data_IF_711125285793
#
_entry.id   IF_711125285793
#
_cell.length_a   1.000
_cell.length_b   1.000
_cell.length_c   1.000
_cell.angle_alpha   90.00
_cell.angle_beta   90.00
_cell.angle_gamma   90.00
#
_symmetry.space_group_name_H-M   'P 1'
#
loop_
_entity.id
_entity.type
_entity.pdbx_description
1 polymer ?
#
# COMPACT_ATOMS: atom_id res chain seq x y z
N UNK A 1 -29.08 19.78 9.17
CA UNK A 1 -28.26 18.51 8.73
C UNK A 1 -27.65 18.84 7.51
N UNK A 2 -26.77 19.02 6.92
CA UNK A 2 -26.33 19.99 5.87
C UNK A 2 -25.97 18.59 4.88
N UNK A 3 -27.48 18.56 4.13
CA UNK A 3 -26.76 17.40 2.91
C UNK A 3 -25.42 17.63 2.20
N UNK A 4 -24.64 16.22 2.54
CA UNK A 4 -23.26 16.60 1.33
C UNK A 4 -23.92 16.26 0.08
N UNK A 5 -23.50 17.60 -0.56
CA UNK A 5 -23.45 17.37 -2.05
C UNK A 5 -22.99 16.19 -1.98
N UNK A 6 -23.43 15.30 -3.22
CA UNK A 6 -23.10 14.03 -4.35
C UNK A 6 -20.99 14.45 -4.68
N UNK A 7 -20.61 14.25 -3.17
CA UNK A 7 -19.02 14.04 -3.36
C UNK A 7 -18.70 12.83 -3.33
N UNK A 8 -18.21 12.17 -4.14
CA UNK A 8 -17.41 10.51 -3.72
C UNK A 8 -16.10 10.74 -3.49
N UNK A 9 -16.09 9.66 -2.37
CA UNK A 9 -15.51 9.36 -1.47
C UNK A 9 -14.32 8.12 -1.50
N UNK A 10 -13.45 8.20 -1.74
CA UNK A 10 -12.35 7.05 -2.15
C UNK A 10 -11.45 7.13 -1.00
N UNK A 11 -11.40 5.93 0.01
CA UNK A 11 -10.48 5.33 0.52
C UNK A 11 -9.47 5.00 -0.23
N UNK A 12 -8.04 5.62 -0.18
CA UNK A 12 -6.95 4.96 -0.83
C UNK A 12 -5.88 3.97 -0.36
N UNK A 13 -6.22 3.42 0.69
CA UNK A 13 -5.29 2.94 1.50
C UNK A 13 -5.70 1.74 2.36
N UNK A 14 -6.54 0.55 2.13
CA UNK A 14 -7.55 -0.48 3.16
C UNK A 14 -5.89 -1.81 2.89
N UNK A 15 -6.34 -2.39 4.31
CA UNK A 15 -6.12 -3.66 4.24
C UNK A 15 -7.07 -4.82 4.94
N UNK A 16 -7.33 -5.81 3.60
CA UNK A 16 -7.68 -6.92 3.89
C UNK A 16 -7.44 -8.22 4.23
N UNK A 17 -7.62 -9.12 4.68
CA UNK A 17 -6.65 -10.40 4.42
C UNK A 17 -8.11 -11.62 4.27
N UNK A 18 -7.57 -12.88 3.91
CA UNK A 18 -8.36 -14.12 4.07
C UNK A 18 -8.88 -14.27 5.64
N UNK A 19 -10.29 -14.66 5.86
CA UNK A 19 -11.05 -14.56 6.84
C UNK A 19 -10.11 -15.31 7.63
N UNK A 20 -9.44 -16.43 7.67
CA UNK A 20 -8.74 -17.29 8.27
C UNK A 20 -7.40 -17.06 8.52
N UNK A 21 -6.87 -15.87 8.22
CA UNK A 21 -5.53 -15.04 8.22
C UNK A 21 -5.92 -13.75 9.12
N UNK A 22 -7.03 -13.38 8.45
CA UNK A 22 -7.17 -11.71 9.55
C UNK A 22 -6.74 -11.74 10.61
N UNK A 23 -7.21 -12.63 11.81
CA UNK A 23 -6.57 -12.23 13.30
C UNK A 23 -5.47 -12.46 13.75
N UNK A 24 -4.80 -13.52 12.88
CA UNK A 24 -3.18 -13.57 13.42
C UNK A 24 -2.74 -12.57 12.58
N UNK A 25 -2.83 -11.87 11.43
CA UNK A 25 -2.14 -11.00 10.45
C UNK A 25 -2.58 -9.69 11.23
N UNK A 26 -3.41 -9.26 11.91
CA UNK A 26 -3.99 -7.91 13.03
C UNK A 26 -3.34 -7.82 14.37
N UNK A 27 -3.25 -9.37 14.76
CA UNK A 27 -2.49 -9.70 15.86
C UNK A 27 -0.61 -9.67 16.18
N UNK A 28 -0.11 -9.98 14.70
CA UNK A 28 1.31 -10.01 14.30
C UNK A 28 1.27 -8.28 14.92
N UNK A 29 0.86 -7.81 13.94
CA UNK A 29 1.14 -6.17 13.76
C UNK A 29 0.90 -5.36 14.79
N UNK A 30 -0.23 -5.75 15.52
CA UNK A 30 -0.33 -4.88 16.68
C UNK A 30 0.66 -5.26 17.80
N UNK A 31 1.20 -6.03 17.93
CA UNK A 31 2.42 -6.88 19.00
C UNK A 31 3.62 -6.18 18.82
N UNK A 32 3.85 -5.92 17.38
CA UNK A 32 5.05 -5.29 17.04
C UNK A 32 5.01 -3.93 17.07
N UNK A 33 4.04 -3.15 17.30
CA UNK A 33 3.84 -2.00 17.17
C UNK A 33 3.93 -1.32 18.55
N UNK A 34 4.15 -2.10 19.66
CA UNK A 34 4.35 -1.95 20.83
C UNK A 34 3.51 -1.39 21.72
N UNK A 35 1.74 -1.38 21.48
CA UNK A 35 0.76 -0.73 21.79
C UNK A 35 0.49 0.66 21.21
N UNK A 36 1.35 0.85 20.37
CA UNK A 36 1.37 2.44 19.41
C UNK A 36 0.19 2.58 18.54
N UNK A 37 -0.19 1.62 18.16
CA UNK A 37 -1.76 1.08 17.30
C UNK A 37 -2.72 0.49 17.36
N UNK A 38 -3.47 0.83 17.64
CA UNK A 38 -4.70 0.07 17.90
C UNK A 38 -5.54 -0.53 16.44
N UNK A 39 -6.40 -1.87 16.78
CA UNK A 39 -6.75 -2.26 15.38
C UNK A 39 -8.63 -1.96 15.78
N UNK A 40 -9.23 -0.98 14.61
CA UNK A 40 -10.57 -0.79 14.67
C UNK A 40 -11.66 -1.69 13.82
N UNK A 41 -11.03 -2.15 13.15
CA UNK A 41 -11.66 -3.39 12.32
C UNK A 41 -10.93 -5.02 12.26
N UNK A 42 -11.52 -6.01 11.93
CA UNK A 42 -10.73 -7.30 12.15
C UNK A 42 -9.95 -7.43 10.74
N UNK A 43 -10.30 -6.83 9.61
CA UNK A 43 -9.76 -7.18 8.50
C UNK A 43 -10.05 -7.69 7.77
N UNK A 44 -11.47 -8.49 7.69
CA UNK A 44 -12.06 -9.31 6.84
C UNK A 44 -12.74 -8.58 5.49
N UNK A 45 -13.21 -8.77 4.84
CA UNK A 45 -13.73 -8.33 3.97
C UNK A 45 -15.25 -7.41 4.55
N UNK A 46 -16.33 -8.47 4.86
CA UNK A 46 -17.28 -8.48 5.45
C UNK A 46 -17.58 -6.94 6.34
N UNK A 47 -16.15 -6.87 7.42
CA UNK A 47 -15.78 -5.68 8.13
C UNK A 47 -15.38 -4.23 7.20
N UNK A 48 -14.33 -4.59 6.51
CA UNK A 48 -13.98 -3.61 5.66
C UNK A 48 -15.76 -3.11 5.10
N UNK A 49 -16.58 -3.78 4.20
CA UNK A 49 -17.65 -3.06 4.01
C UNK A 49 -18.85 -2.17 5.02
N UNK A 50 -18.82 -3.09 5.90
CA UNK A 50 -19.35 -2.35 7.17
C UNK A 50 -18.95 -1.09 7.81
N UNK A 51 -17.59 -0.74 7.63
CA UNK A 51 -16.62 0.35 8.12
C UNK A 51 -17.27 1.56 7.16
N UNK A 52 -17.24 1.08 5.71
CA UNK A 52 -17.51 2.01 4.89
C UNK A 52 -18.66 2.79 4.83
N UNK A 53 -19.72 2.06 5.21
CA UNK A 53 -21.13 2.10 5.17
C UNK A 53 -21.12 2.97 6.20
N UNK A 54 -20.20 2.74 7.53
CA UNK A 54 -20.83 3.41 8.83
C UNK A 54 -19.74 5.02 8.67
N UNK A 55 -19.00 5.16 7.61
CA UNK A 55 -18.31 6.26 7.28
C UNK A 55 -18.97 7.46 6.21
N UNK A 56 -19.25 6.81 5.10
CA UNK A 56 -19.95 7.05 4.28
C UNK A 56 -18.71 6.99 2.55
N UNK A 57 -18.14 5.68 2.81
CA UNK A 57 -17.12 6.53 1.16
C UNK A 57 -17.80 5.10 0.54
N UNK A 58 -17.26 5.65 -0.73
CA UNK A 58 -18.07 5.01 -1.92
C UNK A 58 -16.94 4.36 -2.49
N UNK A 59 -15.80 4.19 -2.44
CA UNK A 59 -14.99 3.29 -2.81
C UNK A 59 -13.91 3.15 -2.28
N UNK A 60 -13.20 1.85 -1.62
CA UNK A 60 -11.75 1.32 -0.98
C UNK A 60 -11.07 0.56 -1.99
N UNK A 61 -9.67 1.05 -2.06
CA UNK A 61 -8.38 0.59 -2.52
C UNK A 61 -7.68 -0.71 -1.68
N UNK A 62 -8.32 -1.57 -1.54
CA UNK A 62 -7.56 -2.90 -1.14
C UNK A 62 -6.18 -3.32 -1.77
N UNK A 63 -5.66 -2.88 -0.61
CA UNK A 63 -4.08 -3.36 -1.11
C UNK A 63 -3.57 -4.53 -0.41
N UNK A 64 -2.66 -6.04 -1.31
CA UNK A 64 -2.28 -6.97 -0.45
C UNK A 64 -0.75 -6.69 -0.36
N UNK A 65 -0.35 -7.48 0.16
CA UNK A 65 1.44 -7.76 0.60
C UNK A 65 2.04 -9.09 0.59
N UNK A 66 2.71 -9.54 -0.16
CA UNK A 66 3.32 -10.73 -0.34
C UNK A 66 4.52 -10.19 0.36
N UNK A 67 4.57 -11.09 2.05
CA UNK A 67 5.99 -11.21 2.80
C UNK A 67 6.24 -12.48 2.44
N UNK A 68 6.57 -13.40 1.48
CA UNK A 68 7.29 -14.14 1.14
C UNK A 68 7.45 -14.70 -0.09
N UNK A 69 8.04 -14.94 -0.60
CA UNK A 69 8.66 -15.25 -2.15
C UNK A 69 7.04 -16.12 -2.97
N UNK A 70 6.44 -16.80 -2.27
CA UNK A 70 5.52 -17.64 -2.86
C UNK A 70 4.24 -17.30 -2.53
N UNK A 71 3.91 -16.03 -2.09
CA UNK A 71 2.58 -15.39 -1.66
C UNK A 71 2.21 -14.80 -3.17
N UNK A 72 2.83 -14.43 -3.98
CA UNK A 72 2.12 -13.79 -5.56
C UNK A 72 1.06 -14.67 -5.93
N UNK A 73 1.06 -15.86 -5.77
CA UNK A 73 0.18 -16.92 -6.19
C UNK A 73 -0.81 -17.26 -5.42
N UNK A 74 -0.55 -17.02 -4.64
CA UNK A 74 -1.71 -17.50 -3.43
C UNK A 74 -2.43 -16.15 -3.34
N UNK A 75 -2.12 -14.74 -3.25
CA UNK A 75 -2.69 -13.67 -3.66
C UNK A 75 -3.82 -13.87 -4.62
N UNK A 76 -2.88 -13.99 -5.95
CA UNK A 76 -4.18 -13.93 -7.24
C UNK A 76 -5.33 -15.22 -6.68
N UNK A 77 -4.89 -16.39 -6.84
CA UNK A 77 -6.33 -17.29 -6.24
C UNK A 77 -6.93 -16.92 -5.32
N UNK A 78 -6.81 -16.07 -4.27
CA UNK A 78 -7.62 -15.67 -3.31
C UNK A 78 -8.41 -13.91 -3.87
N UNK A 79 -7.86 -13.23 -4.93
CA UNK A 79 -8.41 -12.41 -5.20
C UNK A 79 -9.40 -12.74 -6.67
N UNK A 80 -9.47 -13.71 -7.38
CA UNK A 80 -10.11 -14.22 -8.09
C UNK A 80 -11.51 -14.56 -7.23
N UNK A 81 -11.43 -15.25 -6.43
CA UNK A 81 -12.23 -15.11 -5.27
C UNK A 81 -13.28 -14.32 -5.11
N UNK A 82 -12.72 -12.59 -4.83
CA UNK A 82 -13.66 -11.79 -4.12
C UNK A 82 -13.99 -10.58 -5.08
N UNK A 83 -12.87 -10.78 -5.98
CA UNK A 83 -12.70 -9.00 -7.09
C UNK A 83 -14.00 -8.55 -7.48
N UNK A 84 -15.17 -9.64 -7.78
CA UNK A 84 -16.70 -9.24 -8.24
C UNK A 84 -17.58 -9.13 -6.74
N UNK A 85 -16.84 -9.58 -5.87
CA UNK A 85 -17.84 -9.29 -4.57
C UNK A 85 -18.62 -7.68 -4.30
N UNK A 86 -18.24 -7.30 -4.86
CA UNK A 86 -18.59 -6.13 -4.79
C UNK A 86 -18.04 -4.83 -5.63
N UNK A 87 -18.98 -3.72 -6.29
CA UNK A 87 -18.20 -3.06 -7.30
C UNK A 87 -17.42 -1.40 -6.45
N UNK A 88 -17.46 -1.80 -4.85
CA UNK A 88 -17.30 -0.40 -4.13
C UNK A 88 -15.55 -1.07 -4.03
N UNK A 89 -15.03 -1.82 -4.09
CA UNK A 89 -13.49 -2.76 -4.14
C UNK A 89 -12.40 -2.15 -5.03
N UNK A 90 -12.02 -1.82 -5.47
CA UNK A 90 -10.48 -1.50 -6.17
C UNK A 90 -9.43 -2.61 -5.46
N UNK A 91 -8.98 -3.14 -6.36
CA UNK A 91 -8.13 -4.39 -5.58
C UNK A 91 -6.54 -3.93 -6.26
N UNK A 92 -5.27 -3.93 -5.29
CA UNK A 92 -4.28 -3.97 -6.01
C UNK A 92 -3.75 -5.63 -5.42
N UNK A 93 -3.02 -6.20 -6.35
CA UNK A 93 -2.22 -7.15 -6.58
C UNK A 93 -0.98 -6.85 -5.45
N UNK A 94 0.26 -7.68 -4.80
CA UNK A 94 1.78 -7.68 -4.49
C UNK A 94 2.34 -8.68 -4.63
N UNK A 95 3.43 -8.63 -5.08
CA UNK A 95 4.64 -9.76 -5.59
C UNK A 95 5.96 -9.35 -4.75
N UNK A 96 6.59 -10.60 -3.84
CA UNK A 96 7.81 -10.68 -3.53
C UNK A 96 8.91 -10.62 -4.19
N UNK A 97 9.93 -9.52 -3.67
CA UNK A 97 11.35 -9.18 -4.78
C UNK A 97 11.88 -10.28 -5.33
N UNK A 98 11.77 -11.88 -4.36
CA UNK A 98 12.82 -12.94 -4.54
C UNK A 98 11.64 -14.18 -5.05
N UNK A 99 10.16 -13.47 -5.60
CA UNK A 99 9.64 -14.27 -6.43
C UNK A 99 10.29 -14.49 -8.16
N UNK A 100 10.69 -15.86 -8.40
CA UNK A 100 11.31 -16.61 -8.81
C UNK A 100 10.62 -16.23 -10.31
N UNK A 101 9.34 -16.31 -10.19
CA UNK A 101 7.73 -15.91 -11.37
C UNK A 101 7.14 -14.43 -11.44
N UNK A 102 7.78 -13.62 -10.74
CA UNK A 102 7.24 -12.50 -10.78
C UNK A 102 7.16 -11.66 -12.07
N UNK A 103 7.21 -12.22 -12.91
CA UNK A 103 6.83 -12.34 -14.40
C UNK A 103 5.54 -12.52 -14.90
N UNK A 104 5.38 -13.86 -13.96
CA UNK A 104 3.87 -14.56 -14.79
C UNK A 104 3.10 -14.06 -14.00
N UNK A 105 2.96 -13.99 -12.45
CA UNK A 105 2.47 -13.21 -11.60
C UNK A 105 1.82 -11.70 -12.02
N UNK A 106 2.89 -10.97 -12.56
CA UNK A 106 2.54 -9.88 -12.69
C UNK A 106 1.37 -9.66 -13.66
N UNK A 107 1.98 -10.05 -15.01
CA UNK A 107 1.17 -10.33 -16.20
C UNK A 107 -0.43 -10.81 -15.66
N UNK A 108 -0.12 -11.83 -14.92
CA UNK A 108 -1.88 -12.61 -14.79
C UNK A 108 -2.59 -11.67 -13.58
N UNK A 109 -1.93 -10.96 -13.07
CA UNK A 109 -2.46 -9.65 -12.27
C UNK A 109 -2.86 -8.34 -13.80
N UNK A 110 -2.31 -8.02 -13.92
CA UNK A 110 -2.32 -7.21 -15.11
C UNK A 110 -3.93 -7.55 -16.21
N UNK A 111 -4.00 -9.47 -16.20
CA UNK A 111 -5.05 -9.71 -17.09
C UNK A 111 -5.70 -9.93 -16.18
N UNK A 112 -5.70 -10.09 -15.08
CA UNK A 112 -7.17 -10.13 -14.01
C UNK A 112 -7.81 -8.68 -14.16
N UNK A 113 -7.47 -7.61 -14.32
CA UNK A 113 -7.71 -6.48 -14.32
C UNK A 113 -7.29 -5.15 -13.03
N UNK A 114 -6.51 -6.22 -12.39
CA UNK A 114 -5.84 -5.04 -11.00
C UNK A 114 -5.02 -3.81 -11.43
N UNK A 115 -5.21 -3.00 -10.74
CA UNK A 115 -4.99 -1.17 -11.18
C UNK A 115 -3.30 -1.19 -10.92
N UNK A 116 -2.69 -2.11 -10.30
CA UNK A 116 -1.63 -1.86 -9.57
C UNK A 116 -1.16 -2.94 -8.93
N UNK A 117 0.17 -2.70 -8.24
CA UNK A 117 0.73 -3.46 -6.92
C UNK A 117 1.17 -2.47 -5.71
N UNK A 118 0.89 -3.53 -4.79
CA UNK A 118 1.38 -2.57 -3.51
C UNK A 118 3.09 -3.45 -3.38
N UNK A 119 4.12 -1.98 -2.59
CA UNK A 119 5.23 -3.21 -2.14
C UNK A 119 5.07 -2.30 -0.49
N UNK A 120 5.91 -3.13 0.32
CA UNK A 120 5.93 -2.90 1.12
C UNK A 120 7.22 -3.43 1.79
N UNK A 121 8.62 -1.93 1.22
CA UNK A 121 9.94 -3.07 1.17
C UNK A 121 10.35 -3.31 3.00
N UNK A 122 10.21 -2.95 3.76
CA UNK A 122 10.31 -3.13 5.09
C UNK A 122 10.23 -4.93 5.17
N UNK A 123 8.55 -4.98 5.20
CA UNK A 123 7.98 -6.50 5.08
C UNK A 123 8.69 -7.09 4.68
N UNK A 124 8.80 -7.04 2.87
CA UNK A 124 9.19 -7.85 1.97
C UNK A 124 10.61 -8.17 2.39
N UNK A 125 11.44 -7.05 3.42
CA UNK A 125 12.42 -7.61 3.50
C UNK A 125 13.30 -7.27 2.66
N UNK A 126 13.45 -6.21 1.58
CA UNK A 126 14.46 -5.89 0.95
C UNK A 126 14.13 -4.05 0.31
N UNK A 127 15.16 -3.27 -0.07
CA UNK A 127 15.71 -2.39 -0.05
C UNK A 127 14.71 -1.67 -1.27
N UNK A 128 14.08 -0.36 -1.44
CA UNK A 128 13.01 -0.05 -2.04
C UNK A 128 13.78 0.00 -4.04
N UNK A 129 15.14 0.55 -3.61
CA UNK A 129 15.81 0.64 -4.50
C UNK A 129 17.25 -0.46 -5.21
N UNK A 130 16.77 -1.39 -4.59
CA UNK A 130 17.48 -2.63 -4.60
C UNK A 130 17.15 -3.35 -5.71
N UNK A 131 18.28 -3.73 -6.71
CA UNK A 131 17.96 -4.29 -7.92
C UNK A 131 17.37 -5.49 -8.33
N UNK A 132 17.09 -6.73 -6.83
CA UNK A 132 15.79 -7.34 -7.02
C UNK A 132 14.17 -6.99 -7.05
N UNK A 133 14.48 -6.11 -6.13
CA UNK A 133 12.90 -4.75 -6.49
C UNK A 133 12.88 -3.86 -7.87
N UNK A 134 13.94 -3.36 -7.81
CA UNK A 134 13.61 -3.26 -9.73
C UNK A 134 13.22 -4.08 -10.94
N UNK A 135 13.45 -5.27 -10.59
CA UNK A 135 13.03 -6.40 -11.81
C UNK A 135 11.66 -6.57 -11.69
N UNK A 136 10.82 -6.09 -10.61
CA UNK A 136 9.54 -5.92 -10.35
C UNK A 136 8.81 -4.76 -11.00
N UNK A 137 9.76 -3.62 -10.44
CA UNK A 137 8.94 -2.11 -11.35
C UNK A 137 9.07 -2.34 -12.32
N UNK A 138 9.77 -2.55 -13.11
CA UNK A 138 10.56 -2.75 -14.69
C UNK A 138 8.88 -3.30 -14.71
N UNK A 139 8.84 -4.46 -15.08
CA UNK A 139 7.82 -5.39 -14.97
C UNK A 139 6.15 -4.84 -15.03
N UNK A 140 5.96 -4.14 -13.73
CA UNK A 140 5.18 -3.16 -12.94
C UNK A 140 4.75 -2.18 -14.43
N UNK A 141 5.65 -1.26 -14.24
CA UNK A 141 5.82 -0.39 -15.68
C UNK A 141 5.29 -1.31 -17.23
N UNK A 142 5.95 -1.82 -17.29
CA UNK A 142 5.80 -2.83 -18.64
C UNK A 142 4.44 -2.99 -18.80
N UNK A 143 3.58 -3.38 -17.64
CA UNK A 143 2.14 -3.75 -17.74
C UNK A 143 1.21 -2.83 -17.50
N UNK A 144 1.80 -1.07 -17.76
CA UNK A 144 0.97 -0.04 -17.05
C UNK A 144 0.40 -0.14 -16.08
N UNK A 145 1.23 -0.79 -14.82
CA UNK A 145 0.20 -0.68 -13.39
C UNK A 145 1.10 0.02 -12.47
N UNK A 146 0.31 0.47 -11.39
CA UNK A 146 0.17 1.48 -10.51
C UNK A 146 1.60 1.30 -9.65
N UNK A 147 2.62 1.44 -9.10
CA UNK A 147 3.43 1.11 -8.13
C UNK A 147 2.44 1.86 -6.71
N UNK A 148 2.01 1.00 -5.95
CA UNK A 148 2.24 1.79 -4.79
C UNK A 148 3.03 1.60 -3.51
N UNK A 149 3.79 1.90 -2.73
CA UNK A 149 4.59 2.01 -1.66
C UNK A 149 4.07 2.30 -0.10
N UNK A 150 4.69 1.31 0.74
CA UNK A 150 4.95 1.99 1.83
C UNK A 150 5.91 3.07 1.97
N UNK A 151 5.80 4.14 2.62
CA UNK A 151 6.78 5.18 2.34
C UNK A 151 7.70 5.74 3.73
N UNK A 152 8.67 5.37 4.13
CA UNK A 152 9.45 6.04 5.57
C UNK A 152 8.99 5.13 6.79
N UNK A 153 9.23 5.28 7.47
CA UNK A 153 9.47 4.52 8.83
C UNK A 153 8.13 3.69 9.37
N UNK A 154 7.99 2.36 9.14
CA UNK A 154 6.93 1.39 9.61
C UNK A 154 7.10 1.31 11.03
N UNK A 155 5.68 1.38 12.36
CA UNK A 155 6.39 1.36 13.46
C UNK A 155 6.13 -0.01 14.16
N UNK A 156 5.79 -0.96 13.22
CA UNK A 156 6.28 -2.43 13.60
C UNK A 156 7.32 -2.48 12.75
N UNK A 157 8.43 -2.05 12.35
CA UNK A 157 9.60 -2.32 11.15
C UNK A 157 10.64 -1.18 12.15
N UNK A 158 10.36 -0.61 13.40
CA UNK A 158 11.39 1.09 13.43
C UNK A 158 12.98 0.73 12.31
N UNK A 159 13.48 -0.44 12.52
CA UNK A 159 14.70 -0.75 12.71
C UNK A 159 15.17 -0.67 11.23
N UNK A 160 14.09 -0.63 10.29
CA UNK A 160 13.81 -0.95 8.72
C UNK A 160 14.59 0.29 8.35
N UNK A 161 15.84 -0.06 6.81
CA UNK A 161 16.19 1.02 6.51
C UNK A 161 15.71 1.03 5.12
N UNK A 162 14.48 0.11 4.71
CA UNK A 162 14.26 -0.75 2.93
C UNK A 162 13.57 0.52 3.01
N UNK A 163 12.90 1.06 3.14
CA UNK A 163 11.54 1.89 2.38
C UNK A 163 11.43 3.56 3.66
N UNK A 164 13.39 3.71 3.53
CA UNK A 164 13.37 5.26 3.50
C UNK A 164 13.07 5.99 2.74
N UNK A 165 12.99 7.53 2.67
CA UNK A 165 12.76 8.78 2.19
C UNK A 165 13.72 8.55 1.04
N UNK A 166 14.98 8.83 1.27
CA UNK A 166 16.63 8.91 0.32
C UNK A 166 16.03 7.42 -1.02
N UNK A 167 16.11 6.10 -0.39
CA UNK A 167 15.95 5.25 -1.29
C UNK A 167 14.73 5.34 -2.30
N UNK A 168 13.28 5.43 -1.72
CA UNK A 168 12.53 6.14 -2.32
C UNK A 168 12.38 7.02 -3.45
N UNK A 169 13.27 8.58 -3.20
CA UNK A 169 13.45 9.37 -4.05
C UNK A 169 14.16 8.78 -4.96
N UNK A 170 15.25 7.86 -4.99
CA UNK A 170 16.02 6.96 -5.98
C UNK A 170 14.76 6.40 -7.05
N UNK A 171 14.09 5.43 -6.40
CA UNK A 171 13.09 4.80 -7.11
C UNK A 171 12.13 5.70 -8.29
N UNK A 172 11.83 7.15 -7.36
CA UNK A 172 11.54 8.43 -8.06
C UNK A 172 12.03 8.65 -9.70
N UNK A 173 13.57 8.97 -9.22
CA UNK A 173 14.17 9.50 -10.12
C UNK A 173 14.13 8.12 -11.43
N UNK A 174 14.46 6.90 -11.08
CA UNK A 174 14.94 5.68 -11.79
C UNK A 174 13.32 4.77 -12.77
N UNK A 175 12.92 5.59 -11.86
CA UNK A 175 11.25 4.81 -12.42
C UNK A 175 10.36 6.40 -13.22
N UNK A 176 11.33 7.56 -13.34
CA UNK A 176 10.33 8.61 -14.24
C UNK A 176 9.82 8.50 -14.74
N UNK A 177 8.05 8.72 -14.85
CA UNK A 177 7.04 8.54 -16.00
C UNK A 177 6.04 7.56 -15.45
N UNK A 178 6.77 6.35 -14.49
CA UNK A 178 5.63 5.07 -14.16
C UNK A 178 4.66 6.33 -13.60
N UNK A 179 3.69 5.48 -13.05
CA UNK A 179 2.25 6.01 -12.16
C UNK A 179 2.78 4.99 -10.28
N UNK A 180 2.86 6.31 -9.50
CA UNK A 180 3.77 6.15 -8.74
C UNK A 180 3.03 6.65 -7.38
N UNK A 181 2.28 5.94 -6.35
CA UNK A 181 1.45 6.01 -5.03
C UNK A 181 2.57 6.28 -3.94
N UNK A 182 2.64 7.39 -3.15
CA UNK A 182 3.83 6.70 -2.02
C UNK A 182 2.74 7.09 -0.90
N UNK A 183 3.12 6.05 -0.25
CA UNK A 183 1.45 6.06 1.69
C UNK A 183 2.29 6.63 2.49
N UNK A 184 1.12 7.08 3.27
CA UNK A 184 1.77 8.13 4.48
C UNK A 184 2.69 9.36 4.14
N UNK A 185 1.63 10.01 3.37
CA UNK A 185 2.56 11.31 2.40
C UNK A 185 4.00 11.42 2.23
N UNK A 186 4.37 9.92 1.90
CA UNK A 186 5.76 10.12 1.40
C UNK A 186 6.76 9.56 2.16
N UNK A 187 6.51 9.66 3.78
CA UNK A 187 7.40 9.17 4.36
C UNK A 187 7.33 9.62 6.34
N UNK A 188 6.28 8.73 6.85
CA UNK A 188 6.27 8.98 7.93
C UNK A 188 6.87 9.73 8.93
N UNK A 189 6.38 10.75 9.47
CA UNK A 189 7.08 11.87 10.32
C UNK A 189 8.29 12.18 9.96
N UNK A 190 9.21 12.05 8.38
CA UNK A 190 10.10 12.69 7.39
C UNK A 190 9.83 13.70 6.35
N UNK A 191 8.39 14.21 6.73
CA UNK A 191 7.92 14.97 5.58
C UNK A 191 8.92 16.31 5.26
N UNK A 192 9.85 16.91 5.90
CA UNK A 192 10.93 17.59 5.40
C UNK A 192 11.64 17.23 4.52
N UNK A 193 12.09 15.94 4.37
CA UNK A 193 12.69 15.10 3.58
C UNK A 193 11.99 14.97 2.35
N UNK A 194 10.85 14.59 2.81
CA UNK A 194 9.68 14.37 1.11
C UNK A 194 10.27 15.80 0.77
N UNK A 195 9.43 16.36 1.40
CA UNK A 195 9.50 18.53 0.72
C UNK A 195 11.06 18.43 -0.52
N UNK A 196 12.07 17.93 0.60
CA UNK A 196 13.15 18.53 -0.01
C UNK A 196 13.76 17.01 -1.11
N UNK A 197 13.37 16.19 -1.22
CA UNK A 197 13.75 15.08 -2.14
C UNK A 197 13.17 14.80 -2.69
N UNK A 198 11.61 14.75 -2.81
CA UNK A 198 10.37 14.28 -3.92
C UNK A 198 9.92 15.42 -5.00
N UNK A 199 10.41 17.01 -3.91
CA UNK A 199 9.60 18.04 -4.87
C UNK A 199 9.70 18.68 -6.30
N UNK A 200 10.77 17.89 -6.95
CA UNK A 200 10.92 17.76 -8.49
C UNK A 200 10.70 16.62 -9.02
N UNK A 201 10.10 15.49 -8.32
CA UNK A 201 9.84 14.04 -8.46
C UNK A 201 8.44 14.09 -8.70
N UNK A 202 7.63 13.39 -9.87
CA UNK A 202 6.23 13.15 -10.25
C UNK A 202 5.38 12.00 -9.57
N UNK A 203 5.34 12.21 -8.51
CA UNK A 203 4.05 10.95 -7.80
C UNK A 203 2.89 11.51 -7.04
N UNK A 204 2.07 10.20 -6.68
CA UNK A 204 0.86 10.81 -6.01
C UNK A 204 1.00 10.46 -4.41
N UNK A 205 0.07 10.66 -3.27
CA UNK A 205 0.02 10.67 -2.09
C UNK A 205 -0.98 9.97 -1.38
N UNK A 206 -0.44 9.22 -0.58
CA UNK A 206 -1.80 9.17 0.24
C UNK A 206 -1.63 9.94 1.69
N UNK A 207 -2.53 9.93 2.35
CA UNK A 207 -2.76 10.62 3.92
C UNK A 207 -2.75 9.88 4.90
N UNK A 208 -3.11 8.21 4.42
CA UNK A 208 -3.43 7.41 5.36
C UNK A 208 -2.53 7.27 7.07
N UNK A 209 -2.93 7.19 7.88
CA UNK A 209 -2.55 7.00 8.93
C UNK A 209 -1.61 7.92 9.17
N UNK A 210 -1.80 9.09 9.18
CA UNK A 210 -0.69 10.51 9.28
C UNK A 210 -1.24 11.60 9.39
N UNK A 211 -2.75 11.78 9.57
CA UNK A 211 -3.50 12.98 9.35
C UNK A 211 -3.02 13.85 11.04
N UNK A 212 -3.36 13.16 11.93
CA UNK A 212 -3.51 13.52 13.03
C UNK A 212 -1.85 14.13 13.77
N UNK A 213 -0.53 13.00 13.26
CA UNK A 213 0.56 13.38 13.63
C UNK A 213 0.65 14.80 12.33
N UNK A 214 0.37 15.02 11.45
CA UNK A 214 0.26 15.80 10.54
C UNK A 214 -0.09 17.27 10.81
N UNK A 215 -1.20 17.12 12.03
CA UNK A 215 -1.96 18.41 12.57
C UNK A 215 -0.97 18.75 13.48
N UNK A 216 0.32 18.02 14.23
CA UNK A 216 0.68 18.60 15.22
C UNK A 216 2.52 18.73 14.60
N UNK A 217 2.76 18.36 13.40
CA UNK A 217 3.55 19.32 12.45
C UNK A 217 3.56 20.48 12.51
N UNK A 218 5.25 20.92 12.86
CA UNK A 218 5.36 22.41 12.20
C UNK A 218 4.82 23.42 11.16
N UNK A 219 4.71 22.43 9.84
CA UNK A 219 4.20 22.84 8.63
C UNK A 219 2.77 22.95 9.10
N UNK A 220 1.69 22.32 9.92
CA UNK A 220 0.39 22.23 10.25
C UNK A 220 0.06 23.74 10.88
N UNK A 221 -0.56 24.36 9.32
CA UNK A 221 -0.94 25.78 9.79
C UNK A 221 -2.65 26.06 10.41
#
# INVERSE_FOLDING_TARGET
>A
MMKRKNQMIIDAHTHIYPDHVAEKAISTILGNTSGQVDAYTNGTLANLLSSMDKAGIDLSVVLTVATSPQQGQGIIKWLRQIINYSPRLIYFGSVHPADPNYKSVIREMAAMGLQGLKFHPAYQGHPANGKEAYRIYEEVANNDLIMYFHSGIDLSMPDSDYATVERLAQVLKDFSGAKIIMAHAGGYEEWDKVLELFADQSCYYDTSFVLDRMAQDRHAM
#
